data_IF_603004626736
#
_entry.id   IF_603004626736
#
_cell.length_a   1.000
_cell.length_b   1.000
_cell.length_c   1.000
_cell.angle_alpha   90.00
_cell.angle_beta   90.00
_cell.angle_gamma   90.00
#
_symmetry.space_group_name_H-M   'P 1'
#
loop_
_entity.id
_entity.type
_entity.pdbx_description
1 polymer ?
#
# COMPACT_ATOMS: atom_id res chain seq x y z
N UNK A 1 -19.33 -40.63 -12.59
CA UNK A 1 -17.96 -40.34 -12.63
C UNK A 1 -17.34 -39.63 -14.09
N UNK A 2 -17.07 -38.23 -13.87
CA UNK A 2 -16.22 -37.95 -15.28
C UNK A 2 -15.03 -38.25 -15.14
N UNK A 3 -14.44 -37.89 -16.25
CA UNK A 3 -12.47 -38.21 -16.04
C UNK A 3 -12.08 -36.86 -15.92
N UNK A 4 -10.94 -36.77 -15.39
CA UNK A 4 -10.27 -35.14 -15.59
C UNK A 4 -9.76 -34.49 -16.69
N UNK A 5 -10.33 -33.24 -16.71
CA UNK A 5 -9.78 -32.24 -17.18
C UNK A 5 -7.97 -32.08 -18.06
N UNK A 6 -7.66 -32.15 -18.87
CA UNK A 6 -6.24 -32.06 -19.28
C UNK A 6 -5.27 -30.37 -19.22
N UNK A 7 -4.38 -30.88 -18.22
CA UNK A 7 -3.52 -29.91 -17.88
C UNK A 7 -2.85 -29.14 -19.21
N UNK A 8 -3.06 -27.16 -18.33
CA UNK A 8 -2.79 -26.33 -19.78
C UNK A 8 -1.28 -25.71 -19.35
N UNK A 9 -0.44 -26.65 -20.14
CA UNK A 9 0.94 -25.30 -19.66
C UNK A 9 1.30 -24.22 -20.58
N UNK A 10 1.20 -23.08 -19.34
CA UNK A 10 1.54 -21.86 -19.84
C UNK A 10 3.26 -21.90 -20.16
N UNK A 11 3.51 -21.14 -21.46
CA UNK A 11 4.27 -21.21 -22.25
C UNK A 11 5.51 -20.14 -21.49
N UNK A 12 6.65 -20.88 -21.29
CA UNK A 12 8.20 -20.61 -21.00
C UNK A 12 7.78 -19.18 -21.53
N UNK A 13 8.57 -17.83 -20.83
CA UNK A 13 9.25 -16.27 -21.11
C UNK A 13 10.86 -16.94 -21.25
N UNK A 14 10.87 -16.03 -22.65
CA UNK A 14 12.09 -15.98 -22.97
C UNK A 14 13.34 -14.92 -22.08
N UNK A 15 14.24 -15.78 -21.77
CA UNK A 15 15.42 -14.45 -21.00
C UNK A 15 16.03 -13.71 -21.86
N UNK A 16 16.52 -12.23 -21.70
CA UNK A 16 17.26 -11.80 -22.14
C UNK A 16 18.68 -11.46 -21.29
N UNK A 17 19.44 -11.90 -21.90
CA UNK A 17 20.57 -12.29 -20.77
C UNK A 17 21.27 -10.59 -21.01
N UNK A 18 22.19 -10.75 -20.09
CA UNK A 18 23.02 -9.68 -19.09
C UNK A 18 24.28 -9.08 -20.00
N UNK A 19 23.86 -8.98 -20.84
CA UNK A 19 25.41 -8.64 -22.17
C UNK A 19 25.26 -7.60 -23.44
N UNK A 20 24.07 -7.07 -23.25
CA UNK A 20 24.17 -6.00 -24.18
C UNK A 20 24.25 -4.66 -23.52
N UNK A 21 24.40 -4.30 -22.30
CA UNK A 21 25.05 -2.59 -22.31
C UNK A 21 26.09 -2.59 -22.08
N UNK A 22 27.11 -1.84 -22.81
CA UNK A 22 28.17 -1.24 -22.97
C UNK A 22 27.78 0.00 -23.89
N UNK A 23 28.18 1.05 -23.03
CA UNK A 23 27.99 2.19 -23.59
C UNK A 23 29.14 2.46 -24.30
N UNK A 24 29.18 2.47 -25.97
CA UNK A 24 30.03 2.94 -26.87
C UNK A 24 29.91 3.77 -27.78
N UNK A 25 30.54 5.22 -27.43
CA UNK A 25 30.60 6.07 -28.16
C UNK A 25 31.42 5.87 -29.33
N UNK A 26 30.76 5.75 -30.69
CA UNK A 26 31.13 6.03 -32.03
C UNK A 26 30.33 7.31 -32.75
N UNK A 27 31.05 7.94 -33.31
CA UNK A 27 30.77 9.07 -34.33
C UNK A 27 30.28 8.43 -35.70
N UNK A 28 29.82 9.15 -36.75
CA UNK A 28 29.86 9.66 -37.83
C UNK A 28 30.29 8.53 -39.03
N UNK A 29 29.40 8.11 -39.97
CA UNK A 29 28.75 8.90 -41.27
C UNK A 29 27.92 7.96 -42.04
N UNK A 30 27.20 9.31 -43.11
CA UNK A 30 26.55 8.84 -44.22
C UNK A 30 25.47 7.96 -44.35
N UNK A 31 24.29 8.77 -45.01
CA UNK A 31 22.98 8.07 -45.94
C UNK A 31 22.02 8.49 -46.24
N UNK A 32 22.11 9.57 -47.26
CA UNK A 32 20.85 10.00 -48.09
C UNK A 32 19.83 10.97 -47.66
N UNK A 33 19.09 11.52 -47.98
CA UNK A 33 18.00 12.04 -47.69
C UNK A 33 17.33 11.82 -49.05
N UNK A 34 16.19 11.29 -49.05
CA UNK A 34 15.01 11.36 -49.56
C UNK A 34 13.94 12.24 -49.83
N UNK A 35 13.59 12.77 -50.80
CA UNK A 35 12.81 13.86 -50.78
C UNK A 35 11.32 13.09 -51.32
N UNK A 36 10.33 13.50 -50.08
CA UNK A 36 8.99 12.81 -49.95
C UNK A 36 8.34 14.36 -50.65
N UNK A 37 7.11 13.63 -51.64
CA UNK A 37 6.52 15.49 -51.83
C UNK A 37 5.22 15.56 -50.66
N UNK A 38 5.20 17.10 -50.62
CA UNK A 38 4.31 17.32 -49.22
C UNK A 38 2.99 17.32 -50.00
N UNK A 39 1.92 16.99 -50.09
CA UNK A 39 0.24 17.02 -50.08
C UNK A 39 -0.07 17.68 -48.88
N UNK A 40 -0.62 18.75 -48.98
CA UNK A 40 -0.72 19.54 -47.82
C UNK A 40 -2.42 19.21 -47.67
N UNK A 41 -3.20 17.98 -46.60
CA UNK A 41 -4.39 18.31 -46.10
C UNK A 41 -4.49 18.86 -45.46
N UNK A 42 -6.08 19.70 -45.40
CA UNK A 42 -6.75 20.81 -44.44
C UNK A 42 -6.78 19.89 -43.14
N UNK A 43 -6.02 20.14 -42.05
CA UNK A 43 -6.83 19.48 -40.83
C UNK A 43 -7.73 20.27 -40.14
N UNK A 44 -9.07 19.23 -40.69
CA UNK A 44 -9.98 19.33 -39.98
C UNK A 44 -10.14 19.44 -38.07
N UNK A 45 -10.28 20.97 -38.03
CA UNK A 45 -10.04 21.35 -36.77
C UNK A 45 -11.04 20.60 -35.27
N UNK A 46 -10.74 19.50 -34.79
CA UNK A 46 -11.83 19.25 -34.14
C UNK A 46 -11.91 19.64 -32.76
N UNK A 47 -13.23 20.12 -32.46
CA UNK A 47 -13.39 21.54 -31.94
C UNK A 47 -13.40 20.23 -30.02
N UNK A 48 -12.10 20.24 -29.53
CA UNK A 48 -11.75 20.00 -28.00
C UNK A 48 -13.36 20.63 -27.26
N UNK A 49 -14.22 19.70 -26.98
CA UNK A 49 -15.04 19.91 -26.02
C UNK A 49 -14.41 20.22 -24.52
N UNK A 50 -14.57 21.39 -24.92
CA UNK A 50 -13.77 21.25 -22.29
C UNK A 50 -14.78 20.90 -21.66
N UNK A 51 -14.82 19.79 -21.15
CA UNK A 51 -15.20 19.72 -20.31
C UNK A 51 -15.10 20.31 -19.20
N UNK A 52 -16.13 21.42 -18.86
CA UNK A 52 -16.47 22.51 -17.35
C UNK A 52 -15.98 20.94 -16.35
N UNK A 53 -15.23 21.21 -15.99
CA UNK A 53 -14.53 20.71 -14.35
C UNK A 53 -15.87 21.29 -13.85
N UNK A 54 -16.78 21.14 -13.19
CA UNK A 54 -17.95 21.37 -12.07
C UNK A 54 -16.90 21.61 -10.63
N UNK A 55 -16.64 22.90 -10.52
CA UNK A 55 -15.78 22.86 -9.26
C UNK A 55 -16.31 22.38 -8.08
N UNK A 56 -15.27 21.67 -7.67
CA UNK A 56 -15.71 20.73 -6.26
C UNK A 56 -15.39 21.41 -5.31
N UNK A 57 -16.66 21.11 -4.28
CA UNK A 57 -17.10 21.79 -2.86
C UNK A 57 -15.46 21.35 -2.50
N UNK A 58 -15.10 22.77 -1.64
CA UNK A 58 -13.74 22.57 -0.78
C UNK A 58 -13.74 21.84 0.37
N UNK A 59 -13.10 20.69 0.62
CA UNK A 59 -13.76 19.74 2.48
C UNK A 59 -13.90 20.91 3.19
N UNK A 60 -14.44 19.96 4.18
CA UNK A 60 -14.43 21.19 5.27
C UNK A 60 -13.46 20.98 6.19
N UNK A 61 -12.65 22.12 6.47
CA UNK A 61 -11.50 22.29 7.20
C UNK A 61 -12.61 22.77 8.84
N UNK A 62 -11.16 22.41 9.58
CA UNK A 62 -11.06 23.17 11.26
C UNK A 62 -10.35 24.52 11.09
N UNK A 63 -10.57 25.34 12.22
CA UNK A 63 -9.70 26.44 12.11
C UNK A 63 -8.29 26.59 11.55
N UNK A 64 -7.81 25.15 11.40
CA UNK A 64 -6.34 24.95 10.88
C UNK A 64 -6.31 24.65 9.43
N UNK A 65 -7.41 24.57 8.86
CA UNK A 65 -7.36 24.20 7.32
C UNK A 65 -7.12 22.79 7.34
N UNK A 66 -7.27 22.07 8.51
CA UNK A 66 -7.27 20.22 8.44
C UNK A 66 -8.64 19.70 7.81
N UNK A 67 -8.56 18.72 6.66
CA UNK A 67 -9.76 18.36 7.10
C UNK A 67 -10.63 17.66 8.48
N UNK A 68 -11.62 18.03 8.44
CA UNK A 68 -12.16 17.43 9.88
C UNK A 68 -13.54 16.35 10.17
N UNK A 69 -13.57 16.17 8.55
CA UNK A 69 -14.89 15.21 8.74
C UNK A 69 -16.08 15.49 8.61
N UNK A 70 -16.70 16.65 9.27
CA UNK A 70 -17.52 16.85 9.78
C UNK A 70 -19.34 16.31 8.68
N UNK A 71 -18.85 16.63 7.17
CA UNK A 71 -19.67 16.20 6.55
C UNK A 71 -19.94 14.81 5.96
N UNK A 72 -19.20 14.17 6.20
CA UNK A 72 -18.45 12.69 6.56
C UNK A 72 -18.92 11.89 7.69
N UNK A 73 -19.36 12.66 8.30
CA UNK A 73 -19.72 12.31 10.19
C UNK A 73 -21.17 12.42 9.84
N UNK A 74 -21.68 13.76 9.38
CA UNK A 74 -23.06 14.08 9.12
C UNK A 74 -23.74 13.09 8.41
N UNK A 75 -23.38 13.06 6.96
CA UNK A 75 -23.69 11.91 6.14
C UNK A 75 -24.05 10.65 6.64
N UNK A 76 -23.13 9.99 7.54
CA UNK A 76 -23.18 8.73 8.23
C UNK A 76 -24.23 8.99 8.95
N UNK A 77 -24.54 9.78 10.01
CA UNK A 77 -25.17 9.80 10.80
C UNK A 77 -26.91 10.19 10.60
N UNK A 78 -26.71 10.62 9.14
CA UNK A 78 -28.20 10.87 8.77
C UNK A 78 -28.87 9.34 8.23
N UNK A 79 -28.42 8.61 7.92
CA UNK A 79 -28.83 7.41 7.73
C UNK A 79 -30.21 7.02 8.93
N UNK A 80 -30.90 5.88 8.78
CA UNK A 80 -30.95 5.55 10.40
C UNK A 80 -30.61 3.92 10.98
N UNK A 81 -29.25 3.84 10.22
CA UNK A 81 -28.43 2.59 11.06
C UNK A 81 -27.01 3.21 10.79
N UNK A 82 -26.59 4.68 10.28
CA UNK A 82 -25.56 5.11 10.45
C UNK A 82 -25.58 5.50 11.45
N UNK A 83 -24.36 5.22 12.46
CA UNK A 83 -23.68 6.11 13.19
C UNK A 83 -21.99 6.26 13.23
N UNK A 84 -21.78 7.16 14.39
CA UNK A 84 -20.31 7.60 14.59
C UNK A 84 -20.10 8.26 15.71
N UNK A 85 -19.53 7.40 16.79
CA UNK A 85 -19.00 7.83 18.13
C UNK A 85 -19.21 9.18 18.52
N UNK A 86 -19.97 9.79 19.37
CA UNK A 86 -19.63 11.30 18.92
C UNK A 86 -18.19 12.20 19.26
N UNK A 87 -17.48 11.22 19.98
CA UNK A 87 -16.26 11.61 20.65
C UNK A 87 -15.13 11.44 19.34
N UNK A 88 -15.58 10.85 18.14
CA UNK A 88 -14.34 10.70 17.10
C UNK A 88 -14.27 12.31 16.66
N UNK A 89 -13.07 12.19 16.35
CA UNK A 89 -12.56 13.62 15.62
C UNK A 89 -11.81 12.90 14.23
N UNK A 90 -11.70 13.14 13.01
CA UNK A 90 -10.64 13.34 12.36
C UNK A 90 -10.20 14.76 11.85
N UNK A 91 -8.70 14.25 11.76
CA UNK A 91 -7.60 15.67 11.87
C UNK A 91 -6.70 14.88 12.26
N UNK A 92 -5.53 15.45 12.25
CA UNK A 92 -3.76 15.68 12.41
C UNK A 92 -3.76 15.07 14.01
N UNK A 93 -2.94 14.36 14.61
CA UNK A 93 -1.95 14.45 15.77
C UNK A 93 -2.13 15.47 16.37
N UNK A 94 -1.68 16.71 15.63
CA UNK A 94 -0.50 17.88 16.19
C UNK A 94 -1.61 19.09 15.11
N UNK A 95 -2.78 19.29 15.41
CA UNK A 95 -3.78 20.07 14.23
C UNK A 95 -3.12 21.38 14.28
N UNK A 96 -3.04 21.96 13.14
CA UNK A 96 -2.27 22.70 11.86
C UNK A 96 -0.77 22.50 11.62
N UNK A 97 -0.24 21.24 12.09
CA UNK A 97 1.01 20.72 11.71
C UNK A 97 1.00 19.95 10.43
N UNK A 98 1.58 20.35 9.41
CA UNK A 98 1.27 19.57 8.25
C UNK A 98 2.20 18.29 8.05
N UNK A 99 2.97 18.39 8.80
CA UNK A 99 3.71 17.20 8.83
C UNK A 99 3.44 16.16 9.81
N UNK A 100 2.11 16.52 10.89
CA UNK A 100 1.78 15.42 11.60
C UNK A 100 0.64 14.42 10.75
N UNK A 101 0.49 13.50 11.36
CA UNK A 101 -0.16 12.01 10.70
C UNK A 101 -1.59 12.99 10.95
N UNK A 102 -2.49 12.53 9.38
CA UNK A 102 -3.87 13.00 9.49
C UNK A 102 -4.11 10.93 10.21
N UNK A 103 -5.53 11.56 10.90
CA UNK A 103 -6.04 9.86 11.61
C UNK A 103 -7.22 9.81 11.87
N UNK A 104 -7.83 9.28 12.76
CA UNK A 104 -8.97 9.12 13.19
C UNK A 104 -8.72 8.82 14.76
N UNK A 105 -8.90 9.86 15.63
CA UNK A 105 -8.60 10.20 16.98
C UNK A 105 -9.38 10.39 17.67
N UNK A 106 -9.94 10.15 18.88
CA UNK A 106 -10.98 10.54 20.23
C UNK A 106 -10.53 12.02 20.41
N UNK A 107 -11.57 12.84 20.76
CA UNK A 107 -11.41 14.01 20.34
C UNK A 107 -11.29 14.47 21.80
N UNK A 108 -9.49 15.80 22.06
CA UNK A 108 -9.79 16.30 23.43
C UNK A 108 -10.49 17.15 24.02
N UNK A 109 -11.43 17.60 23.20
CA UNK A 109 -12.23 18.75 24.09
C UNK A 109 -12.63 18.42 25.43
N UNK A 110 -12.91 19.33 26.03
CA UNK A 110 -13.31 19.37 27.55
C UNK A 110 -14.55 18.89 27.54
N UNK A 111 -15.00 17.46 28.57
CA UNK A 111 -15.89 16.85 28.82
C UNK A 111 -15.98 15.40 27.53
N UNK A 112 -15.37 16.10 26.02
CA UNK A 112 -15.17 13.99 26.01
C UNK A 112 -14.95 13.19 26.57
N UNK A 113 -15.90 12.02 26.41
CA UNK A 113 -15.70 10.90 27.07
C UNK A 113 -15.27 9.80 25.89
N UNK A 114 -14.34 9.06 27.10
CA UNK A 114 -13.50 7.89 26.66
C UNK A 114 -14.60 6.79 25.46
N UNK A 115 -14.26 6.03 24.61
CA UNK A 115 -14.98 5.45 23.79
C UNK A 115 -14.56 3.86 24.61
N UNK A 116 -15.45 3.44 25.28
CA UNK A 116 -15.31 1.77 26.23
C UNK A 116 -15.21 0.29 25.39
N UNK A 117 -14.62 -0.25 25.89
CA UNK A 117 -14.44 -1.73 25.15
C UNK A 117 -15.90 -2.09 24.66
N UNK A 118 -15.80 -2.77 23.50
CA UNK A 118 -16.67 -3.42 22.96
C UNK A 118 -17.95 -2.22 22.42
N UNK A 119 -17.56 -0.49 22.67
CA UNK A 119 -18.55 0.77 21.62
C UNK A 119 -18.38 0.45 20.25
N UNK A 120 -19.62 0.85 19.61
CA UNK A 120 -19.04 0.98 18.41
C UNK A 120 -18.19 2.47 18.41
N UNK A 121 -17.15 2.48 17.21
CA UNK A 121 -16.85 3.84 16.86
C UNK A 121 -17.23 4.29 15.84
N UNK A 122 -17.60 3.00 14.92
CA UNK A 122 -18.65 3.42 13.50
C UNK A 122 -19.01 2.19 13.09
N UNK A 123 -20.58 2.26 12.30
CA UNK A 123 -21.66 1.75 11.84
C UNK A 123 -22.12 1.67 10.44
N UNK A 124 -21.40 1.36 9.51
CA UNK A 124 -21.34 2.01 8.56
C UNK A 124 -22.49 1.23 7.52
N UNK A 125 -24.25 1.83 7.09
CA UNK A 125 -24.90 1.23 6.54
C UNK A 125 -24.21 1.05 4.67
N UNK A 126 -24.94 -0.24 4.39
CA UNK A 126 -24.34 -0.88 3.23
C UNK A 126 -24.55 0.10 1.90
N UNK A 127 -25.82 0.84 2.37
CA UNK A 127 -25.47 2.05 1.57
C UNK A 127 -24.92 3.13 1.03
N UNK A 128 -24.24 3.08 1.90
CA UNK A 128 -23.05 4.12 2.30
C UNK A 128 -21.28 3.61 2.06
N UNK A 129 -21.25 2.40 1.36
CA UNK A 129 -19.95 1.32 1.36
C UNK A 129 -20.43 1.79 -0.23
N UNK A 130 -18.87 1.90 -0.95
CA UNK A 130 -18.31 1.56 -2.20
C UNK A 130 -18.36 0.20 -2.73
N UNK A 131 -19.12 -0.86 -3.12
CA UNK A 131 -18.98 -2.46 -2.51
C UNK A 131 -19.51 -3.06 -4.59
N UNK A 132 -18.79 -3.95 -4.58
CA UNK A 132 -19.24 -5.24 -5.68
C UNK A 132 -20.71 -5.48 -6.24
N UNK A 133 -21.64 -4.49 -5.19
CA UNK A 133 -22.82 -5.06 -5.02
C UNK A 133 -23.01 -5.90 -5.01
N UNK A 134 -24.15 -6.72 -5.62
CA UNK A 134 -24.67 -8.23 -5.47
C UNK A 134 -23.28 -9.34 -5.51
N UNK A 135 -22.69 -9.05 -6.10
CA UNK A 135 -21.32 -9.75 -6.30
C UNK A 135 -20.31 -9.88 -5.03
N UNK A 136 -20.83 -9.15 -3.99
CA UNK A 136 -20.27 -9.44 -2.55
C UNK A 136 -20.08 -10.79 -2.39
N UNK A 137 -18.75 -11.02 -1.51
CA UNK A 137 -18.70 -12.17 -0.96
C UNK A 137 -17.62 -12.13 0.20
N UNK A 138 -17.83 -12.10 1.32
CA UNK A 138 -17.14 -11.86 2.76
C UNK A 138 -15.61 -12.76 2.69
N UNK A 139 -15.44 -13.57 2.20
CA UNK A 139 -14.39 -14.48 1.81
C UNK A 139 -13.39 -14.04 0.43
N UNK A 140 -13.93 -12.91 -0.33
CA UNK A 140 -12.96 -12.45 -1.22
C UNK A 140 -12.10 -11.49 -0.84
N UNK A 141 -10.99 -11.30 -1.83
CA UNK A 141 -10.03 -10.03 -1.00
C UNK A 141 -10.05 -9.17 -2.23
N UNK A 142 -10.49 -9.47 -3.74
CA UNK A 142 -9.80 -8.80 -4.20
C UNK A 142 -11.22 -8.96 -5.28
N UNK A 143 -11.73 -7.42 -6.05
CA UNK A 143 -12.50 -6.86 -6.76
C UNK A 143 -12.44 -6.22 -7.96
N UNK A 144 -12.48 -6.64 -9.31
CA UNK A 144 -12.96 -5.26 -10.42
C UNK A 144 -13.91 -4.34 -10.42
N UNK A 145 -15.30 -5.75 -9.98
CA UNK A 145 -16.70 -4.69 -10.40
C UNK A 145 -16.13 -3.61 -8.78
N UNK A 146 -15.50 -3.62 -7.74
CA UNK A 146 -15.90 -2.57 -6.94
C UNK A 146 -14.83 -1.13 -7.38
N UNK A 147 -13.55 -1.61 -8.00
CA UNK A 147 -12.85 -0.57 -8.29
C UNK A 147 -13.60 -0.03 -9.81
N UNK A 148 -14.19 -0.61 -10.39
CA UNK A 148 -14.98 -0.24 -11.41
C UNK A 148 -15.91 1.09 -10.67
N UNK A 149 -17.00 0.98 -9.67
CA UNK A 149 -17.94 0.95 -8.80
C UNK A 149 -17.05 2.71 -8.35
N UNK A 150 -15.77 2.19 -7.57
CA UNK A 150 -15.39 3.46 -7.14
C UNK A 150 -14.54 4.25 -7.60
N UNK A 151 -14.09 4.08 -9.99
CA UNK A 151 -13.66 4.89 -10.94
C UNK A 151 -14.96 5.78 -10.78
N UNK A 152 -16.28 5.22 -11.24
CA UNK A 152 -17.96 5.57 -11.76
C UNK A 152 -18.36 6.69 -10.17
N UNK A 153 -18.01 6.61 -9.70
CA UNK A 153 -18.58 7.56 -8.06
C UNK A 153 -16.95 8.68 -8.16
N UNK A 154 -15.76 8.16 -8.07
CA UNK A 154 -14.79 9.11 -8.29
C UNK A 154 -14.96 10.69 -9.46
N UNK A 155 -15.41 9.88 -10.51
CA UNK A 155 -16.18 10.61 -12.13
C UNK A 155 -16.97 11.13 -11.85
N UNK A 156 -18.11 10.57 -10.80
CA UNK A 156 -19.34 12.02 -10.59
C UNK A 156 -19.28 13.04 -9.70
N UNK A 157 -17.93 12.91 -8.92
CA UNK A 157 -17.59 13.83 -7.53
C UNK A 157 -18.61 14.66 -6.90
N UNK A 158 -18.93 15.79 -6.62
CA UNK A 158 -20.17 16.33 -6.34
C UNK A 158 -21.32 15.58 -6.35
N UNK A 159 -21.38 15.05 -7.39
CA UNK A 159 -22.73 14.54 -7.84
C UNK A 159 -22.73 13.12 -7.69
N UNK A 160 -21.80 12.81 -7.16
CA UNK A 160 -22.08 11.00 -6.43
C UNK A 160 -22.79 11.09 -5.29
N UNK A 161 -23.74 9.95 -5.40
CA UNK A 161 -24.15 9.80 -3.78
C UNK A 161 -23.57 9.93 -2.55
N UNK A 162 -22.39 9.39 -2.36
CA UNK A 162 -21.62 9.31 -1.79
C UNK A 162 -19.98 10.24 -1.84
N UNK A 163 -20.84 11.59 -2.60
CA UNK A 163 -20.16 13.00 -2.48
C UNK A 163 -19.24 13.23 -1.17
N UNK A 164 -19.62 13.32 0.19
CA UNK A 164 -18.98 13.47 1.41
C UNK A 164 -17.08 12.30 1.35
N UNK A 165 -17.45 11.53 0.98
CA UNK A 165 -16.35 9.92 0.93
C UNK A 165 -15.85 10.05 -0.37
N UNK A 166 -16.10 10.34 -1.54
CA UNK A 166 -15.33 10.95 -2.97
C UNK A 166 -15.09 12.04 -2.83
N UNK A 167 -15.30 13.12 -2.00
CA UNK A 167 -14.16 13.99 -1.78
C UNK A 167 -12.79 14.26 -1.23
N UNK A 168 -13.06 12.95 -0.32
CA UNK A 168 -12.21 13.01 0.82
C UNK A 168 -11.03 12.04 0.22
N UNK A 169 -11.62 10.64 -0.56
CA UNK A 169 -10.73 10.07 -1.62
C UNK A 169 -10.31 11.16 -2.68
N UNK A 170 -10.89 12.01 -3.44
CA UNK A 170 -10.10 12.83 -4.52
C UNK A 170 -9.01 13.58 -3.98
N UNK A 171 -9.19 13.50 -2.45
CA UNK A 171 -7.88 14.44 -2.16
C UNK A 171 -6.55 13.78 -1.49
N UNK A 172 -6.85 12.53 -1.13
CA UNK A 172 -5.63 11.45 -1.31
C UNK A 172 -4.25 12.11 -1.81
N UNK A 173 -2.91 12.14 -1.85
CA UNK A 173 -1.93 12.11 -2.29
C UNK A 173 -1.75 10.74 -2.98
N UNK A 174 -1.38 11.24 -4.33
CA UNK A 174 -1.04 9.89 -5.47
C UNK A 174 0.74 9.99 -5.35
N UNK A 175 0.58 8.48 -5.70
CA UNK A 175 1.94 7.92 -5.91
C UNK A 175 3.00 7.68 -4.47
N UNK A 176 1.77 7.54 -3.58
CA UNK A 176 2.27 6.59 -2.09
C UNK A 176 2.68 5.59 -2.37
N UNK A 177 2.28 4.65 -3.35
CA UNK A 177 2.44 3.49 -3.59
C UNK A 177 3.87 3.17 -4.85
N UNK A 178 4.90 2.19 -4.43
CA UNK A 178 5.82 1.35 -5.54
C UNK A 178 5.28 1.12 -7.32
N UNK A 179 4.00 0.81 -7.17
CA UNK A 179 3.18 0.76 -8.31
C UNK A 179 3.00 2.25 -8.67
N UNK A 180 2.81 2.94 -8.13
CA UNK A 180 2.45 3.86 -8.89
C UNK A 180 3.63 5.34 -9.21
N UNK A 181 5.13 4.87 -9.08
CA UNK A 181 5.65 5.81 -8.70
C UNK A 181 6.41 6.38 -10.31
N UNK A 182 7.08 6.96 -10.12
CA UNK A 182 7.97 6.96 -11.72
C UNK A 182 8.84 6.26 -12.30
N UNK A 183 8.85 6.57 -13.56
CA UNK A 183 9.84 5.45 -14.33
C UNK A 183 11.10 4.98 -13.42
N UNK A 184 11.78 5.97 -13.34
CA UNK A 184 13.44 6.53 -12.52
C UNK A 184 12.87 5.79 -11.05
N UNK A 185 11.86 6.39 -10.63
CA UNK A 185 11.61 5.29 -8.87
C UNK A 185 11.49 4.34 -9.16
N UNK A 186 10.77 3.36 -10.08
CA UNK A 186 10.55 2.27 -9.74
C UNK A 186 11.68 1.81 -10.22
N UNK A 187 12.54 1.93 -11.23
CA UNK A 187 13.94 1.30 -11.68
C UNK A 187 14.92 1.61 -10.99
N UNK A 188 14.93 2.71 -9.47
CA UNK A 188 15.99 2.35 -8.75
C UNK A 188 15.51 1.74 -7.63
N UNK A 189 14.31 1.63 -6.55
CA UNK A 189 13.91 0.86 -6.50
C UNK A 189 13.82 -1.07 -6.49
N UNK A 190 13.77 -1.59 -8.20
CA UNK A 190 14.17 -1.96 -8.20
C UNK A 190 15.75 -2.85 -7.99
N UNK A 191 16.39 -1.91 -8.58
CA UNK A 191 17.97 -2.30 -8.40
C UNK A 191 18.02 -2.21 -6.97
N UNK A 192 17.34 -1.13 -5.94
CA UNK A 192 17.65 -1.71 -4.22
C UNK A 192 17.55 -2.68 -4.19
N UNK A 193 16.64 -3.49 -4.33
CA UNK A 193 16.00 -5.22 -4.28
C UNK A 193 16.62 -6.27 -5.57
N UNK A 194 17.82 -5.61 -5.92
CA UNK A 194 18.59 -6.75 -6.87
C UNK A 194 17.44 -7.10 -7.86
N UNK A 195 16.25 -6.86 -8.67
CA UNK A 195 15.90 -7.00 -9.69
C UNK A 195 14.93 -7.90 -8.84
N UNK A 196 14.24 -8.34 -7.39
CA UNK A 196 13.15 -9.21 -7.41
C UNK A 196 14.50 -9.96 -6.24
N UNK A 197 15.86 -10.15 -5.80
CA UNK A 197 16.22 -10.80 -5.14
C UNK A 197 15.96 -10.71 -3.65
N UNK A 198 15.13 -9.63 -3.69
CA UNK A 198 14.83 -9.15 -1.97
C UNK A 198 13.56 -8.41 -2.46
N UNK A 199 12.95 -8.73 -1.17
CA UNK A 199 11.11 -8.10 -1.12
C UNK A 199 11.36 -6.73 -1.02
N UNK A 200 10.21 -6.20 -1.07
CA UNK A 200 8.98 -7.00 -2.07
C UNK A 200 8.96 -7.29 -3.17
N UNK A 201 8.55 -8.44 -3.97
CA UNK A 201 9.05 -9.25 -5.18
C UNK A 201 8.35 -8.37 -6.19
N UNK A 202 9.05 -8.33 -7.23
CA UNK A 202 8.74 -7.45 -8.91
C UNK A 202 7.38 -7.64 -9.06
N UNK A 203 6.66 -8.74 -8.61
CA UNK A 203 4.89 -9.20 -8.81
C UNK A 203 4.17 -8.98 -8.21
N UNK A 204 4.76 -8.49 -7.14
CA UNK A 204 3.62 -7.34 -6.00
C UNK A 204 3.34 -6.03 -6.16
N UNK A 205 4.29 -5.42 -7.01
CA UNK A 205 4.33 -4.12 -7.15
C UNK A 205 4.32 -3.48 -8.42
N UNK A 206 5.53 -3.94 -9.17
CA UNK A 206 6.22 -3.39 -10.40
C UNK A 206 5.00 -3.10 -11.49
N UNK A 207 4.27 -4.23 -12.10
CA UNK A 207 3.25 -3.97 -13.10
C UNK A 207 1.87 -4.66 -12.34
N UNK A 208 1.44 -4.69 -11.32
CA UNK A 208 0.45 -4.94 -10.95
C UNK A 208 -0.90 -4.53 -11.27
N UNK A 209 -0.36 -2.96 -11.63
CA UNK A 209 -1.97 -2.37 -12.44
C UNK A 209 -1.97 -3.02 -13.99
N UNK A 210 -1.06 -2.91 -14.34
CA UNK A 210 -0.91 -3.79 -16.08
C UNK A 210 -1.66 -5.35 -15.60
N UNK A 211 -1.28 -6.53 -14.85
CA UNK A 211 -0.86 -7.18 -15.01
C UNK A 211 -2.87 -7.64 -14.13
N UNK A 212 -3.08 -6.86 -12.90
CA UNK A 212 -4.36 -7.46 -12.41
C UNK A 212 -5.33 -6.42 -13.00
N UNK A 213 -5.39 -5.26 -13.38
CA UNK A 213 -6.17 -4.34 -13.52
C UNK A 213 -6.54 -4.31 -15.39
N UNK A 214 -5.53 -4.07 -16.22
CA UNK A 214 -5.30 -4.07 -17.22
C UNK A 214 -6.03 -5.05 -17.85
N UNK A 215 -5.22 -6.41 -17.80
CA UNK A 215 -5.41 -7.70 -18.28
C UNK A 215 -5.94 -8.45 -17.65
N UNK A 216 -6.08 -8.61 -16.47
CA UNK A 216 -7.36 -9.54 -15.66
C UNK A 216 -8.26 -8.68 -15.13
N UNK A 217 -8.85 -7.48 -14.98
CA UNK A 217 -10.19 -6.94 -15.42
C UNK A 217 -10.26 -6.27 -16.47
N UNK A 218 -9.62 -6.33 -17.41
CA UNK A 218 -9.89 -5.53 -18.93
C UNK A 218 -10.12 -3.83 -18.48
N UNK A 219 -9.78 -3.02 -17.72
CA UNK A 219 -9.86 -2.03 -17.44
C UNK A 219 -8.70 -1.17 -18.58
N UNK A 220 -9.60 0.17 -18.33
CA UNK A 220 -8.84 1.11 -19.75
C UNK A 220 -7.26 1.21 -18.84
N UNK A 221 -6.47 1.12 -19.76
CA UNK A 221 -5.33 2.10 -19.25
C UNK A 221 -4.98 3.58 -19.68
N UNK A 222 -6.41 4.14 -20.23
CA UNK A 222 -5.95 5.57 -21.00
C UNK A 222 -7.21 6.39 -19.77
N UNK A 223 -7.68 5.64 -19.20
CA UNK A 223 -8.62 6.08 -17.65
C UNK A 223 -7.95 6.44 -16.38
N UNK A 224 -7.40 7.68 -16.23
CA UNK A 224 -6.51 8.23 -14.97
C UNK A 224 -7.73 8.05 -13.76
N UNK A 225 -8.97 8.11 -13.76
CA UNK A 225 -9.95 7.63 -12.53
C UNK A 225 -10.14 6.09 -12.56
N UNK A 226 -9.82 4.99 -13.57
CA UNK A 226 -9.45 3.37 -12.82
C UNK A 226 -8.58 3.86 -12.25
N UNK A 227 -7.29 4.24 -13.18
CA UNK A 227 -6.21 4.18 -12.51
C UNK A 227 -6.11 4.10 -10.87
N UNK A 228 -6.51 6.02 -10.46
CA UNK A 228 -6.69 5.93 -9.13
C UNK A 228 -7.44 5.26 -8.29
N UNK A 229 -8.68 4.86 -8.38
CA UNK A 229 -9.69 3.69 -8.18
C UNK A 229 -8.91 2.56 -8.15
N UNK A 230 -8.12 1.64 -8.99
CA UNK A 230 -7.02 0.68 -8.49
C UNK A 230 -6.36 0.86 -6.97
N UNK A 231 -5.37 2.26 -7.32
CA UNK A 231 -4.74 2.36 -6.33
C UNK A 231 -5.32 2.37 -4.65
N UNK A 232 -6.24 3.30 -5.26
CA UNK A 232 -7.29 3.75 -3.67
C UNK A 232 -7.70 2.40 -3.05
N UNK A 233 -8.52 1.49 -3.72
CA UNK A 233 -8.95 0.23 -3.22
C UNK A 233 -7.68 -0.80 -2.79
N UNK A 234 -6.87 -0.92 -3.69
CA UNK A 234 -5.37 -1.88 -2.99
C UNK A 234 -4.79 -0.89 -1.37
N UNK A 235 -4.77 0.22 -1.06
CA UNK A 235 -4.49 0.85 -0.34
C UNK A 235 -5.76 0.98 0.88
N UNK A 236 -7.01 0.88 0.57
CA UNK A 236 -7.70 1.11 1.91
C UNK A 236 -9.12 0.66 1.80
N UNK A 237 -9.42 -0.59 0.96
CA UNK A 237 -10.39 -1.25 0.82
C UNK A 237 -10.22 -2.15 2.24
N UNK A 238 -11.72 -2.95 2.81
CA UNK A 238 -11.47 -4.23 3.54
C UNK A 238 -12.18 -4.94 2.64
N UNK A 239 -10.72 -5.98 2.39
CA UNK A 239 -11.47 -7.30 1.44
C UNK A 239 -12.75 -6.95 0.56
N UNK A 240 -12.54 -5.97 -0.44
CA UNK A 240 -13.29 -5.61 -1.67
C UNK A 240 -14.49 -4.33 -0.81
N UNK A 241 -14.44 -3.82 0.18
CA UNK A 241 -15.22 -2.72 0.09
C UNK A 241 -14.61 -1.34 1.20
N UNK A 242 -14.86 -0.48 0.21
CA UNK A 242 -14.30 1.05 0.44
C UNK A 242 -15.59 1.24 1.74
N UNK A 243 -14.72 1.60 2.84
CA UNK A 243 -15.15 1.93 3.86
C UNK A 243 -15.13 3.38 5.10
N UNK A 244 -16.28 4.55 4.36
CA UNK A 244 -15.89 5.65 5.36
C UNK A 244 -15.28 5.48 6.75
N UNK A 245 -14.71 6.69 7.15
CA UNK A 245 -14.22 6.31 8.74
C UNK A 245 -13.10 5.79 8.61
N UNK A 246 -13.66 4.24 8.82
CA UNK A 246 -12.52 3.07 9.01
C UNK A 246 -11.42 3.12 7.84
N UNK A 247 -11.38 3.66 6.73
CA UNK A 247 -9.79 3.74 6.20
C UNK A 247 -9.12 5.15 6.44
N UNK A 248 -9.55 6.04 7.68
CA UNK A 248 -8.68 6.82 8.28
C UNK A 248 -8.55 6.57 9.39
N UNK A 249 -8.60 5.34 10.00
CA UNK A 249 -7.98 4.66 10.69
C UNK A 249 -6.67 4.44 10.77
N UNK A 250 -5.60 5.30 10.84
CA UNK A 250 -3.93 4.66 10.91
C UNK A 250 -3.96 2.88 11.32
N UNK A 251 -2.85 2.54 10.30
CA UNK A 251 -2.33 1.46 10.72
C UNK A 251 -1.35 1.05 11.82
N UNK A 252 -1.26 0.16 12.54
CA UNK A 252 -0.27 -0.48 14.18
C UNK A 252 -0.15 -1.68 14.03
N UNK A 253 0.80 -2.05 14.03
CA UNK A 253 1.51 -3.59 14.63
C UNK A 253 1.68 -3.76 15.94
N UNK A 254 1.71 -2.26 16.52
CA UNK A 254 2.36 -2.64 18.04
C UNK A 254 0.87 -2.62 19.06
N UNK A 255 0.72 -4.04 19.41
CA UNK A 255 -0.39 -4.72 20.28
C UNK A 255 -0.97 -3.34 21.40
N UNK A 256 0.06 -2.62 21.83
CA UNK A 256 -0.51 -1.71 23.04
C UNK A 256 -0.85 -0.45 22.33
N UNK A 257 -0.90 -0.15 20.77
CA UNK A 257 -1.57 1.07 20.15
C UNK A 257 -2.71 0.63 19.49
N UNK A 258 -2.82 -0.58 19.52
CA UNK A 258 -4.15 -1.27 18.55
C UNK A 258 -5.23 -1.29 19.68
N UNK A 259 -6.56 -0.81 18.88
CA UNK A 259 -7.46 -0.55 19.89
C UNK A 259 -9.03 -1.25 19.36
N UNK A 260 -8.87 -1.05 17.68
CA UNK A 260 -10.15 -1.81 17.31
C UNK A 260 -10.40 -3.29 16.41
N UNK A 261 -11.60 -3.52 16.40
CA UNK A 261 -11.72 -4.29 15.50
C UNK A 261 -12.84 -4.13 14.64
N UNK A 262 -12.13 -4.84 13.38
CA UNK A 262 -13.70 -4.67 12.27
C UNK A 262 -14.58 -5.88 12.01
N UNK A 263 -15.66 -5.72 11.68
CA UNK A 263 -16.90 -6.44 11.48
C UNK A 263 -17.04 -6.33 10.32
N UNK A 264 -16.91 -7.31 8.97
CA UNK A 264 -17.31 -7.47 7.89
C UNK A 264 -18.88 -7.58 7.61
N UNK A 265 -19.93 -6.78 6.88
CA UNK A 265 -21.18 -7.29 6.91
C UNK A 265 -21.00 -8.99 5.82
N UNK A 266 -21.95 -10.35 6.84
CA UNK A 266 -22.13 -11.40 6.37
C UNK A 266 -22.51 -11.61 4.87
N UNK A 267 -23.52 -10.40 4.39
CA UNK A 267 -24.25 -10.69 3.53
C UNK A 267 -24.45 -8.62 2.75
N UNK A 268 -24.65 -9.01 1.67
CA UNK A 268 -24.77 -7.29 1.06
C UNK A 268 -26.39 -6.97 2.12
N UNK A 269 -26.42 -5.71 2.14
CA UNK A 269 -27.50 -5.03 2.18
C UNK A 269 -27.28 -5.07 4.30
N UNK A 270 -26.24 -5.26 4.79
CA UNK A 270 -25.66 -5.39 6.54
C UNK A 270 -25.14 -4.20 5.98
N UNK A 271 -24.60 -4.05 7.61
CA UNK A 271 -23.78 -3.06 8.02
C UNK A 271 -22.50 -3.65 8.37
N UNK A 272 -21.40 -2.87 8.30
CA UNK A 272 -20.20 -2.87 8.36
C UNK A 272 -20.16 -2.27 9.90
N UNK A 273 -19.47 -2.91 10.67
CA UNK A 273 -18.91 -2.04 12.05
C UNK A 273 -17.34 -2.60 12.73
N UNK A 274 -17.17 -1.05 13.20
CA UNK A 274 -16.26 -0.88 13.61
C UNK A 274 -15.98 -0.76 15.40
N UNK A 275 -15.59 -1.37 16.21
CA UNK A 275 -15.57 -1.30 17.50
C UNK A 275 -14.56 -0.89 18.07
N UNK A 276 -14.65 -0.67 19.64
CA UNK A 276 -13.29 -0.57 19.74
C UNK A 276 -12.65 -2.17 21.25
N UNK A 277 -11.78 -2.76 20.96
CA UNK A 277 -10.94 -3.63 21.32
C UNK A 277 -10.24 -3.11 22.84
N UNK A 278 -10.06 -2.19 23.32
CA UNK A 278 -10.30 -1.61 24.50
C UNK A 278 -10.80 -0.30 24.92
N UNK A 279 -10.40 0.40 25.90
CA UNK A 279 -11.07 1.48 26.48
C UNK A 279 -9.84 2.77 25.37
N UNK A 280 -10.59 3.57 24.69
CA UNK A 280 -9.87 4.58 23.89
C UNK A 280 -9.82 6.19 24.58
N UNK A 281 -9.22 6.73 24.99
CA UNK A 281 -8.55 7.80 25.72
C UNK A 281 -9.24 8.89 25.22
N UNK A 282 -9.53 10.00 25.89
CA UNK A 282 -9.46 11.15 24.84
C UNK A 282 -8.11 11.89 25.04
N UNK A 283 -7.94 12.56 23.49
CA UNK A 283 -6.70 12.35 22.64
C UNK A 283 -6.05 11.33 21.97
N UNK A 284 -5.96 10.16 22.36
CA UNK A 284 -5.84 8.91 21.50
C UNK A 284 -6.20 8.68 20.19
N UNK A 285 -5.14 8.37 19.28
CA UNK A 285 -5.53 7.95 18.11
C UNK A 285 -6.39 6.66 18.22
N UNK A 286 -6.80 6.46 17.48
CA UNK A 286 -7.84 5.23 16.82
C UNK A 286 -6.73 4.50 15.84
N UNK A 287 -6.19 3.15 16.40
CA UNK A 287 -5.76 2.28 15.03
C UNK A 287 -6.03 1.52 15.01
N UNK A 288 -6.07 0.91 13.56
CA UNK A 288 -6.46 -0.59 13.08
C UNK A 288 -5.12 -1.07 12.65
N UNK A 289 -5.35 -2.44 12.26
CA UNK A 289 -4.04 -3.41 11.92
C UNK A 289 -4.96 -3.71 10.55
N UNK A 290 -3.76 -3.76 9.24
CA UNK A 290 -4.22 -4.35 7.52
C UNK A 290 -3.56 -5.81 7.43
N UNK A 291 -2.85 -5.69 8.78
CA UNK A 291 -1.92 -7.03 8.75
C UNK A 291 -2.09 -7.84 10.28
N UNK A 292 -3.67 -8.02 10.38
CA UNK A 292 -3.66 -8.50 11.97
C UNK A 292 -3.81 -9.13 11.90
N UNK A 293 -4.12 -10.27 11.13
CA UNK A 293 -3.43 -11.70 10.75
C UNK A 293 -2.46 -12.43 10.24
N UNK A 294 -1.52 -11.45 10.44
CA UNK A 294 0.36 -12.05 10.68
C UNK A 294 0.39 -12.69 11.81
N UNK A 295 1.84 -13.72 11.89
CA UNK A 295 1.53 -14.54 13.11
C UNK A 295 2.85 -13.86 14.00
N UNK A 296 3.25 -12.45 13.43
CA UNK A 296 3.49 -11.82 14.51
C UNK A 296 2.85 -10.70 15.47
N UNK A 297 1.61 -11.03 15.09
CA UNK A 297 0.87 -10.69 15.98
C UNK A 297 0.20 -11.48 16.68
N UNK A 298 -0.55 -10.80 18.02
CA UNK A 298 -1.53 -11.45 19.43
C UNK A 298 -2.61 -11.72 18.93
N UNK A 299 -3.19 -11.86 17.60
CA UNK A 299 -4.26 -12.19 17.30
C UNK A 299 -4.33 -14.13 17.01
N UNK A 300 -5.26 -14.08 17.46
CA UNK A 300 -5.60 -15.79 17.09
C UNK A 300 -5.35 -16.13 15.54
N UNK A 301 -4.57 -16.17 14.76
CA UNK A 301 -4.33 -16.69 13.46
C UNK A 301 -5.79 -17.68 12.96
N UNK A 302 -5.78 -18.74 13.77
CA UNK A 302 -6.39 -19.63 13.63
C UNK A 302 -7.56 -19.08 13.43
N UNK A 303 -7.96 -18.31 14.03
CA UNK A 303 -9.65 -18.11 13.90
C UNK A 303 -9.67 -16.29 13.13
N UNK A 304 -8.96 -15.80 12.23
CA UNK A 304 -8.69 -14.81 11.38
C UNK A 304 -9.44 -14.68 10.23
N UNK A 305 -10.32 -13.75 10.34
CA UNK A 305 -11.92 -13.69 9.40
C UNK A 305 -11.37 -12.81 7.99
N UNK A 306 -10.33 -12.14 7.93
CA UNK A 306 -9.51 -11.38 6.87
C UNK A 306 -8.44 -11.47 6.58
N UNK A 307 -7.97 -11.51 5.32
CA UNK A 307 -6.45 -11.54 4.17
C UNK A 307 -6.01 -10.76 4.71
N UNK A 308 -5.59 -10.17 6.15
CA UNK A 308 -4.13 -9.37 6.78
C UNK A 308 -3.69 -9.90 7.21
N UNK A 309 -2.21 -10.34 6.18
CA UNK A 309 -1.25 -11.64 6.72
C UNK A 309 0.28 -10.99 6.05
N UNK A 310 -0.43 -9.73 5.52
CA UNK A 310 0.72 -9.24 4.81
C UNK A 310 2.26 -8.87 5.43
N UNK A 311 3.22 -9.28 5.14
CA UNK A 311 4.60 -9.02 5.60
C UNK A 311 4.98 -7.42 5.10
N UNK A 312 5.85 -7.03 6.07
CA UNK A 312 6.23 -5.98 6.26
C UNK A 312 7.11 -5.24 4.44
N UNK A 313 7.42 -5.90 3.78
CA UNK A 313 7.58 -5.81 2.57
C UNK A 313 6.12 -5.65 1.27
N UNK A 314 5.29 -6.45 1.63
CA UNK A 314 3.85 -6.40 1.12
C UNK A 314 2.76 -5.30 1.35
N UNK A 315 3.29 -4.84 2.58
CA UNK A 315 3.13 -3.91 3.56
C UNK A 315 3.43 -2.19 2.44
N UNK A 316 4.30 -2.38 2.44
CA UNK A 316 5.17 -0.98 1.64
C UNK A 316 4.73 -1.22 -0.23
N UNK A 317 4.43 -2.19 -0.14
CA UNK A 317 4.33 -2.49 -2.00
C UNK A 317 2.65 -1.95 -1.90
N UNK A 318 1.49 -2.24 -1.11
CA UNK A 318 0.38 -1.95 -1.18
C UNK A 318 0.09 -0.83 -0.32
N UNK A 319 0.77 -0.09 0.45
CA UNK A 319 -0.04 0.67 1.33
C UNK A 319 1.28 1.92 1.31
N UNK A 320 2.13 2.01 0.85
CA UNK A 320 3.22 2.89 0.39
C UNK A 320 4.20 3.26 1.88
N UNK A 321 3.82 2.81 3.11
CA UNK A 321 4.49 3.06 4.20
C UNK A 321 5.50 1.31 4.90
N UNK A 322 6.00 1.84 5.43
CA UNK A 322 6.77 1.02 6.31
C UNK A 322 6.65 0.78 7.83
N UNK A 323 5.50 -0.55 8.00
CA UNK A 323 5.16 -0.27 9.55
C UNK A 323 6.25 0.09 10.83
N UNK A 324 5.53 0.40 11.76
CA UNK A 324 7.30 0.23 12.99
C UNK A 324 6.72 -1.01 13.87
N UNK A 325 7.82 -1.26 14.17
CA UNK A 325 7.83 -2.53 15.34
C UNK A 325 6.62 -3.01 16.02
N UNK A 326 6.01 -3.88 15.97
CA UNK A 326 6.56 -5.15 15.54
C UNK A 326 6.26 -5.00 14.09
N UNK A 327 7.73 -5.83 13.21
CA UNK A 327 7.48 -6.33 12.18
C UNK A 327 7.36 -7.78 11.56
N UNK A 328 7.07 -8.45 10.42
CA UNK A 328 6.84 -9.50 9.97
C UNK A 328 7.47 -9.73 8.39
N UNK A 329 8.89 -10.45 8.48
CA UNK A 329 9.74 -10.13 7.18
C UNK A 329 9.90 -11.75 6.83
N UNK A 330 9.62 -11.94 5.37
CA UNK A 330 9.93 -13.55 4.51
C UNK A 330 10.69 -13.27 3.53
N UNK A 331 11.99 -13.72 3.68
CA UNK A 331 12.60 -13.46 2.75
C UNK A 331 12.87 -15.36 1.65
N UNK A 332 12.97 -14.58 0.18
CA UNK A 332 12.93 -16.22 -0.44
C UNK A 332 14.41 -16.42 -0.95
N UNK A 333 15.53 -17.48 -0.30
CA UNK A 333 16.57 -17.28 -0.52
C UNK A 333 17.15 -18.43 -1.82
N UNK A 334 16.15 -19.28 -2.19
CA UNK A 334 16.31 -19.96 -3.22
C UNK A 334 16.20 -19.16 -4.32
N UNK A 335 17.36 -19.58 -5.24
CA UNK A 335 17.94 -19.41 -6.24
C UNK A 335 17.07 -19.78 -7.24
N UNK A 336 16.34 -20.73 -7.51
CA UNK A 336 15.78 -21.35 -8.08
C UNK A 336 14.26 -22.45 -7.71
N UNK A 337 13.51 -21.94 -7.65
CA UNK A 337 12.42 -22.50 -7.40
C UNK A 337 11.78 -23.88 -6.26
N UNK A 338 12.99 -24.36 -5.80
CA UNK A 338 12.42 -25.40 -4.27
C UNK A 338 12.01 -24.58 -3.48
N UNK A 339 10.74 -24.92 -3.22
CA UNK A 339 9.34 -24.36 -2.15
C UNK A 339 10.38 -24.63 -0.28
N UNK A 340 11.41 -24.62 -0.45
CA UNK A 340 11.63 -25.36 0.79
C UNK A 340 12.72 -23.97 2.03
N UNK A 341 12.70 -23.22 0.90
CA UNK A 341 14.18 -22.12 1.67
C UNK A 341 13.31 -20.30 1.58
N UNK A 342 12.44 -20.54 2.54
CA UNK A 342 12.10 -19.20 3.19
C UNK A 342 12.43 -18.84 4.37
N UNK A 343 13.35 -17.66 4.53
CA UNK A 343 13.94 -16.67 5.84
C UNK A 343 12.46 -16.39 6.41
N UNK A 344 11.91 -16.50 7.73
CA UNK A 344 10.31 -15.92 8.09
C UNK A 344 11.10 -15.65 9.72
N UNK A 345 10.87 -14.01 9.82
CA UNK A 345 10.85 -13.60 11.30
C UNK A 345 10.29 -12.67 11.49
N UNK A 346 9.84 -12.35 12.75
CA UNK A 346 9.46 -11.50 13.47
C UNK A 346 10.27 -10.46 14.23
N UNK A 347 10.54 -9.10 13.88
CA UNK A 347 11.58 -8.51 15.01
C UNK A 347 10.49 -7.25 15.35
N UNK A 348 10.96 -7.57 16.69
CA UNK A 348 10.24 -6.64 17.62
C UNK A 348 11.06 -5.90 18.82
N UNK A 349 10.63 -5.03 19.35
CA UNK A 349 11.41 -4.86 20.50
C UNK A 349 11.05 -5.55 21.92
N UNK A 350 11.74 -5.91 22.76
CA UNK A 350 11.32 -6.78 24.49
C UNK A 350 11.33 -5.22 25.16
N UNK A 351 10.61 -6.05 26.00
CA UNK A 351 10.62 -4.64 27.67
C UNK A 351 11.77 -3.85 27.85
N UNK A 352 13.31 -3.75 27.18
CA UNK A 352 14.39 -3.32 27.57
C UNK A 352 14.57 -2.11 26.49
N UNK A 353 13.81 -2.65 25.06
CA UNK A 353 13.61 -1.73 24.70
C UNK A 353 14.81 -2.13 23.01
N UNK A 354 15.32 -3.14 23.44
CA UNK A 354 16.38 -3.96 23.09
C UNK A 354 16.03 -4.90 21.47
N UNK A 355 16.46 -5.05 20.22
CA UNK A 355 15.65 -5.82 19.36
C UNK A 355 15.81 -6.99 19.75
N UNK A 356 14.33 -7.56 19.31
CA UNK A 356 14.59 -9.37 19.45
C UNK A 356 14.07 -9.76 18.27
N UNK A 357 14.27 -11.16 18.01
CA UNK A 357 13.59 -11.66 16.70
C UNK A 357 13.36 -13.42 16.87
N UNK A 358 12.09 -13.27 16.56
CA UNK A 358 11.24 -14.47 16.39
C UNK A 358 11.06 -15.42 15.59
N UNK A 359 11.89 -16.36 15.17
CA UNK A 359 11.71 -16.80 13.80
C UNK A 359 10.60 -18.36 13.43
N UNK A 360 10.16 -18.85 12.29
CA UNK A 360 9.07 -19.27 12.64
C UNK A 360 9.79 -20.75 12.51
N UNK A 361 8.88 -21.82 12.42
CA UNK A 361 9.52 -23.27 13.04
C UNK A 361 10.12 -23.48 11.15
N UNK A 362 11.41 -24.22 10.85
CA UNK A 362 12.31 -24.51 10.14
C UNK A 362 12.44 -23.24 8.64
N UNK A 363 12.08 -22.10 9.29
CA UNK A 363 12.52 -20.76 8.65
C UNK A 363 13.40 -19.72 9.11
N UNK A 364 14.65 -20.63 9.75
CA UNK A 364 16.23 -19.95 10.61
C UNK A 364 16.73 -20.11 9.56
N UNK A 365 17.72 -19.19 9.26
CA UNK A 365 18.93 -18.95 8.31
C UNK A 365 19.86 -20.20 8.65
N UNK A 366 19.91 -21.32 7.55
CA UNK A 366 21.16 -21.99 7.46
C UNK A 366 22.55 -21.11 6.64
N UNK A 367 23.37 -22.48 6.61
CA UNK A 367 24.62 -21.59 5.96
C UNK A 367 24.43 -20.79 5.03
N UNK A 368 23.46 -21.26 3.65
CA UNK A 368 23.61 -20.21 2.24
C UNK A 368 22.71 -19.53 2.52
N UNK A 369 21.53 -19.61 3.32
CA UNK A 369 21.06 -17.97 3.91
C UNK A 369 21.56 -17.27 4.58
N UNK A 370 22.48 -17.44 5.90
CA UNK A 370 23.63 -16.42 6.07
C UNK A 370 24.37 -16.09 5.12
N UNK A 371 24.35 -16.65 3.84
CA UNK A 371 26.07 -15.96 2.58
C UNK A 371 25.33 -15.53 2.15
N UNK A 372 23.81 -15.68 1.95
CA UNK A 372 22.76 -14.70 0.91
C UNK A 372 22.42 -13.94 1.56
N UNK A 373 21.97 -13.59 2.56
CA UNK A 373 21.64 -12.44 3.24
C UNK A 373 23.30 -11.32 3.61
N UNK A 374 24.18 -11.83 3.99
CA UNK A 374 25.45 -11.03 4.19
C UNK A 374 25.96 -10.68 2.77
N UNK A 375 25.65 -11.31 1.42
CA UNK A 375 25.87 -10.62 0.30
C UNK A 375 25.39 -9.34 0.21
N UNK A 376 23.84 -9.89 0.80
CA UNK A 376 23.31 -8.48 0.15
C UNK A 376 23.25 -7.56 1.23
N UNK A 377 23.37 -7.71 2.42
CA UNK A 377 23.64 -6.79 3.59
C UNK A 377 25.01 -5.60 2.91
N UNK A 378 26.53 -6.16 2.47
CA UNK A 378 27.24 -5.94 1.96
C UNK A 378 26.76 -4.90 0.61
N UNK A 379 25.98 -5.22 -0.13
CA UNK A 379 25.55 -4.80 -1.63
C UNK A 379 24.87 -3.31 -0.97
N UNK A 380 23.80 -3.22 -0.35
CA UNK A 380 23.05 -2.28 0.29
C UNK A 380 24.08 -1.57 1.06
N UNK A 381 24.76 -1.58 1.71
CA UNK A 381 25.79 -0.78 2.61
C UNK A 381 27.19 -0.05 1.70
N UNK A 382 27.22 -0.79 0.40
CA UNK A 382 28.03 0.01 -0.21
C UNK A 382 27.13 1.18 -1.48
N UNK A 383 25.86 0.40 -1.78
CA UNK A 383 24.57 1.78 -2.12
C UNK A 383 24.59 2.77 -0.77
N UNK A 384 24.43 2.81 0.43
CA UNK A 384 24.05 3.72 0.77
C UNK A 384 25.79 4.38 0.91
N UNK A 385 26.63 4.06 1.04
CA UNK A 385 27.65 4.55 1.14
C UNK A 385 28.04 5.51 -0.17
N UNK A 386 26.90 5.36 -0.84
CA UNK A 386 26.86 6.29 -1.97
C UNK A 386 25.30 7.21 -2.26
N UNK A 387 24.49 7.30 -1.23
CA UNK A 387 23.53 7.97 -0.98
C UNK A 387 23.53 9.01 -1.57
N UNK A 388 24.38 9.99 -1.07
CA UNK A 388 24.61 11.35 -1.54
C UNK A 388 24.80 11.39 -2.91
N UNK A 389 25.64 10.96 -3.90
CA UNK A 389 25.96 11.09 -5.24
C UNK A 389 24.49 10.33 -5.87
N UNK A 390 23.92 9.67 -5.59
CA UNK A 390 22.74 9.07 -6.31
C UNK A 390 21.62 9.90 -6.43
N UNK A 391 21.52 10.65 -5.00
CA UNK A 391 20.74 11.53 -4.56
C UNK A 391 20.77 12.90 -5.57
N UNK A 392 21.91 12.93 -5.90
CA UNK A 392 22.23 14.74 -6.85
C UNK A 392 21.64 13.88 -7.92
N UNK A 393 21.70 12.86 -8.51
CA UNK A 393 22.12 12.49 -9.76
C UNK A 393 20.20 11.73 -10.11
N UNK A 394 19.53 11.34 -9.34
CA UNK A 394 18.38 10.36 -9.34
C UNK A 394 17.36 11.57 -9.10
N UNK A 395 17.07 12.56 -8.14
CA UNK A 395 15.89 13.39 -7.46
C UNK A 395 16.13 14.97 -8.63
N UNK A 396 14.71 15.22 -8.67
CA UNK A 396 14.20 16.39 -8.87
C UNK A 396 14.90 17.69 -8.67
N UNK A 397 15.23 18.64 -8.57
CA UNK A 397 15.72 19.87 -7.61
C UNK A 397 14.33 20.47 -7.19
N UNK A 398 13.83 20.55 -6.67
CA UNK A 398 13.06 22.07 -6.18
C UNK A 398 12.20 22.77 -7.24
N UNK A 399 12.74 23.27 -8.10
CA UNK A 399 12.53 23.91 -9.14
C UNK A 399 12.58 23.92 -10.53
N UNK A 400 13.23 22.31 -10.42
CA UNK A 400 13.46 21.78 -11.90
C UNK A 400 12.24 21.10 -12.89
N UNK A 401 12.01 21.99 -14.28
CA UNK A 401 11.44 20.99 -14.96
C UNK A 401 11.42 19.62 -14.90
N UNK A 402 10.31 18.77 -15.53
CA UNK A 402 9.67 17.30 -14.95
C UNK A 402 11.18 16.41 -16.05
N UNK A 403 11.94 16.00 -15.36
CA UNK A 403 12.75 14.78 -15.80
C UNK A 403 12.50 13.61 -16.20
N UNK A 404 12.09 12.98 -16.57
CA UNK A 404 11.34 11.38 -16.75
C UNK A 404 12.65 11.08 -15.95
N UNK A 405 13.67 11.08 -16.14
CA UNK A 405 15.16 10.21 -15.53
C UNK A 405 15.33 10.49 -14.11
N UNK A 406 15.05 11.26 -13.72
CA UNK A 406 14.72 11.46 -12.27
C UNK A 406 13.84 11.52 -11.71
N UNK A 407 13.19 10.87 -10.37
CA UNK A 407 12.15 10.60 -9.19
C UNK A 407 11.81 12.07 -8.30
N UNK A 408 10.64 12.52 -8.48
CA UNK A 408 10.09 12.55 -6.41
C UNK A 408 10.96 12.80 -5.68
N UNK A 409 10.78 13.94 -4.69
CA UNK A 409 11.51 13.79 -3.26
C UNK A 409 10.90 12.67 -2.60
N UNK A 410 9.72 12.49 -2.81
CA UNK A 410 8.77 11.59 -1.74
C UNK A 410 9.34 10.22 -2.07
N UNK A 411 9.21 9.82 -3.18
CA UNK A 411 9.69 8.38 -3.65
C UNK A 411 10.89 8.29 -2.99
N UNK A 412 12.24 9.16 -3.28
CA UNK A 412 13.25 8.79 -2.87
C UNK A 412 13.45 8.30 -1.10
N UNK A 413 12.66 9.08 -0.25
CA UNK A 413 12.48 9.43 1.00
C UNK A 413 11.79 7.76 1.34
N UNK A 414 10.81 7.80 0.78
CA UNK A 414 10.08 6.63 0.80
C UNK A 414 11.07 5.14 0.28
N UNK A 415 11.53 5.40 -0.58
CA UNK A 415 12.70 3.92 -1.07
C UNK A 415 13.82 3.78 0.39
N UNK A 416 14.61 4.79 1.03
CA UNK A 416 15.00 4.87 1.83
C UNK A 416 14.64 4.37 2.94
N UNK A 417 13.59 5.29 3.67
CA UNK A 417 12.88 4.29 4.77
C UNK A 417 12.84 3.13 4.65
N UNK A 418 12.15 2.19 2.94
CA UNK A 418 12.29 0.86 3.18
C UNK A 418 13.67 0.24 3.60
N UNK A 419 14.36 0.85 2.93
CA UNK A 419 16.00 0.71 3.28
C UNK A 419 16.31 0.22 5.04
N UNK A 420 16.24 1.50 5.16
CA UNK A 420 16.87 1.47 6.57
C UNK A 420 16.28 0.58 7.53
N UNK A 421 14.76 0.24 7.24
CA UNK A 421 13.78 -1.02 7.67
C UNK A 421 14.55 -2.54 7.80
N UNK A 422 14.72 -2.56 6.00
CA UNK A 422 15.11 -3.48 5.08
C UNK A 422 16.39 -4.51 5.77
N UNK A 423 17.45 -3.39 6.32
CA UNK A 423 18.79 -3.14 6.32
C UNK A 423 18.91 -4.08 7.88
N UNK A 424 17.94 -3.28 8.41
CA UNK A 424 17.93 -3.43 9.84
C UNK A 424 17.32 -4.97 10.12
N UNK A 425 16.16 -5.65 9.36
CA UNK A 425 15.79 -6.43 9.20
C UNK A 425 17.05 -8.04 9.20
N UNK A 426 17.78 -7.57 8.00
CA UNK A 426 18.60 -8.30 7.58
C UNK A 426 19.90 -8.78 8.44
N UNK A 427 20.26 -6.95 8.89
CA UNK A 427 21.14 -7.32 9.77
C UNK A 427 20.51 -8.09 11.63
N UNK A 428 19.68 -8.10 11.96
CA UNK A 428 18.87 -8.60 13.05
C UNK A 428 18.67 -10.37 12.56
N UNK A 429 18.59 -10.80 11.29
CA UNK A 429 18.44 -11.93 10.87
C UNK A 429 20.24 -12.73 11.05
N UNK A 430 20.58 -12.32 10.23
CA UNK A 430 22.26 -12.21 11.12
C UNK A 430 22.83 -12.88 12.24
N UNK A 431 22.48 -11.72 13.02
CA UNK A 431 23.06 -11.44 14.58
C UNK A 431 22.25 -12.68 15.33
N UNK A 432 20.89 -12.65 15.29
CA UNK A 432 20.12 -13.47 16.22
C UNK A 432 19.74 -14.91 15.58
N UNK A 433 20.23 -15.04 14.43
CA UNK A 433 20.23 -17.04 14.43
C UNK A 433 20.95 -17.31 15.41
N UNK A 434 20.94 -18.34 15.91
CA UNK A 434 21.53 -19.60 16.58
C UNK A 434 22.80 -20.04 15.75
N UNK A 435 23.82 -20.55 16.91
CA UNK A 435 24.74 -21.73 15.84
C UNK A 435 24.17 -22.78 15.77
N UNK A 436 24.50 -23.68 14.40
CA UNK A 436 24.01 -25.17 14.16
C UNK A 436 24.52 -26.21 15.04
N UNK A 437 25.16 -25.98 16.05
CA UNK A 437 25.78 -27.10 16.67
C UNK A 437 24.33 -27.22 17.71
N UNK A 438 23.03 -26.14 17.95
CA UNK A 438 21.84 -26.83 19.06
C UNK A 438 20.62 -27.07 18.87
N UNK A 439 20.67 -27.42 17.69
CA UNK A 439 19.49 -28.04 16.61
C UNK A 439 19.28 -29.59 17.16
N UNK A 440 19.93 -30.26 17.38
CA UNK A 440 20.07 -31.54 17.93
C UNK A 440 19.00 -31.98 19.44
N UNK A 441 18.99 -30.93 20.22
CA UNK A 441 18.27 -30.82 21.47
C UNK A 441 16.92 -30.11 21.86
N UNK A 442 16.46 -29.66 20.63
CA UNK A 442 14.96 -28.97 20.78
C UNK A 442 14.09 -29.76 20.36
#
# INVERSE_FOLDING_TARGET
MPEPQKDHRIPQSTFITEKDFRFGDTASQHGKAMKVPSHILPIATIGILAHHATATLPLPTDEHGDYNGADLIEWINSHPQGYVHPSVRIGRERPGDPTSMLGLYVSSAPGTKSIEEDEIIARIPWSHLISPGEEYSRSKFFSCQEIRNLAKELKLGDNSRYAPYVRYLLAQPRGAMPGEWSNAGKKFFAKLLDYGDLPPYEETWLDVYETEWIKGCHGDPEDPMERMAFYLASSRDEDTLMIPIYDMANHSNDPDKLNTLSFKPDKVGKSFRFEASRTILPGEQIYNSYNRCNPCSEADFDNCETFSSQPTPDMFAHFGFVESLPQYWRFDSSEEGEEEDEIEMCLSRNSSGELEVLWFKNSMPDEVDFEYLSRHLKRLKGMNARKADLESKLVLGNDEDIDEKKMPRSEWESIWRYYDELVRAIEAAIKYAPPDDEEDEL
#
